data_IF_841114025660
#
_entry.id   IF_841114025660
#
_cell.length_a   1.000
_cell.length_b   1.000
_cell.length_c   1.000
_cell.angle_alpha   90.00
_cell.angle_beta   90.00
_cell.angle_gamma   90.00
#
_symmetry.space_group_name_H-M   'P 1'
#
loop_
_entity.id
_entity.type
_entity.pdbx_description
1 polymer ?
#
# COMPACT_ATOMS: atom_id res chain seq x y z
N UNK A 1 -16.12 -41.36 32.26
CA UNK A 1 -16.47 -40.64 30.72
C UNK A 1 -16.31 -38.98 30.86
N UNK A 2 -16.55 -38.27 31.92
CA UNK A 2 -16.14 -36.64 32.00
C UNK A 2 -15.40 -36.32 31.90
N UNK A 3 -14.02 -37.02 32.38
CA UNK A 3 -12.78 -36.69 31.91
C UNK A 3 -12.17 -36.72 30.45
N UNK A 4 -12.55 -37.74 29.53
CA UNK A 4 -12.74 -38.18 28.01
C UNK A 4 -13.06 -36.51 27.25
N UNK A 5 -14.69 -36.66 27.30
CA UNK A 5 -15.15 -35.12 26.98
C UNK A 5 -14.84 -33.79 27.12
N UNK A 6 -13.83 -33.75 28.27
CA UNK A 6 -13.48 -32.34 28.56
C UNK A 6 -11.87 -32.37 27.66
N UNK A 7 -11.53 -33.28 27.42
CA UNK A 7 -10.22 -33.40 26.46
C UNK A 7 -10.18 -32.94 25.34
N UNK A 8 -11.49 -34.08 24.89
CA UNK A 8 -11.39 -33.85 23.36
C UNK A 8 -12.30 -32.26 22.99
N UNK A 9 -13.15 -31.64 23.87
CA UNK A 9 -13.53 -30.26 24.02
C UNK A 9 -12.19 -29.24 24.02
N UNK A 10 -11.10 -29.42 25.16
CA UNK A 10 -10.45 -28.45 24.72
C UNK A 10 -9.32 -28.76 23.46
N UNK A 11 -9.15 -30.07 23.05
CA UNK A 11 -8.43 -30.12 22.09
C UNK A 11 -8.81 -29.48 20.55
N UNK A 12 -10.21 -29.51 20.46
CA UNK A 12 -11.52 -28.72 19.59
C UNK A 12 -10.94 -26.89 20.04
N UNK A 13 -10.77 -26.71 20.81
CA UNK A 13 -10.62 -25.03 21.00
C UNK A 13 -9.39 -24.94 20.53
N UNK A 14 -8.44 -25.73 20.96
CA UNK A 14 -6.69 -25.65 20.21
C UNK A 14 -6.90 -25.17 18.50
N UNK A 15 -8.46 -26.53 18.08
CA UNK A 15 -7.85 -26.39 16.57
C UNK A 15 -8.52 -25.51 15.93
N UNK A 16 -9.59 -24.93 16.44
CA UNK A 16 -10.16 -23.71 15.88
C UNK A 16 -9.45 -22.53 16.22
N UNK A 17 -8.92 -21.99 16.67
CA UNK A 17 -7.26 -21.07 16.82
C UNK A 17 -6.28 -20.79 15.68
N UNK A 18 -6.14 -22.25 15.19
CA UNK A 18 -5.51 -22.31 13.97
C UNK A 18 -5.95 -21.95 12.61
N UNK A 19 -7.05 -21.39 12.39
CA UNK A 19 -7.75 -20.89 11.28
C UNK A 19 -6.83 -19.02 11.40
N UNK A 20 -7.11 -18.57 12.74
CA UNK A 20 -7.27 -17.32 13.26
C UNK A 20 -5.35 -16.82 12.93
N UNK A 21 -4.34 -18.19 13.28
CA UNK A 21 -3.40 -17.20 12.53
C UNK A 21 -2.60 -17.05 11.38
N UNK A 22 -3.49 -17.54 10.10
CA UNK A 22 -3.52 -17.01 8.97
C UNK A 22 -3.96 -15.74 8.65
N UNK A 23 -5.32 -16.24 8.92
CA UNK A 23 -5.32 -14.50 8.93
C UNK A 23 -5.28 -13.76 9.31
N UNK A 24 -4.58 -13.81 11.38
CA UNK A 24 -3.63 -12.43 11.49
C UNK A 24 -2.38 -12.02 10.77
N UNK A 25 -1.93 -13.33 10.16
CA UNK A 25 -0.95 -13.13 9.03
C UNK A 25 -1.14 -12.27 8.33
N UNK A 26 -2.29 -12.71 7.56
CA UNK A 26 -2.52 -11.92 6.54
C UNK A 26 -3.24 -10.32 7.06
N UNK A 27 -3.35 -10.00 7.73
CA UNK A 27 -4.05 -8.78 8.39
C UNK A 27 -2.94 -8.03 9.03
N UNK A 28 -1.47 -8.77 9.23
CA UNK A 28 -0.19 -7.92 9.45
C UNK A 28 0.51 -7.79 8.11
N UNK A 29 0.45 -8.53 6.88
CA UNK A 29 0.96 -8.04 5.86
C UNK A 29 0.21 -6.67 5.44
N UNK A 30 -1.32 -6.91 5.42
CA UNK A 30 -2.11 -5.82 4.63
C UNK A 30 -1.80 -4.69 5.47
N UNK A 31 -1.73 -4.85 6.73
CA UNK A 31 -1.52 -3.69 7.14
C UNK A 31 -0.46 -2.81 6.80
N UNK A 32 1.06 -3.48 6.76
CA UNK A 32 2.12 -2.64 5.85
C UNK A 32 2.16 -1.46 5.78
N UNK A 33 2.61 -0.69 6.09
CA UNK A 33 2.97 1.16 5.48
C UNK A 33 3.53 0.92 3.51
N UNK A 34 2.19 1.33 2.41
CA UNK A 34 2.90 1.01 1.35
C UNK A 34 2.41 1.99 0.57
N UNK A 35 2.55 2.54 -0.44
CA UNK A 35 2.44 3.15 -1.75
C UNK A 35 1.66 2.31 -2.69
N UNK A 36 0.30 2.34 -2.74
CA UNK A 36 -0.86 1.57 -3.91
C UNK A 36 -0.85 2.56 -5.11
N UNK A 37 -0.56 1.92 -6.12
CA UNK A 37 -0.25 2.65 -7.43
C UNK A 37 -2.06 1.94 -8.33
N UNK A 38 -2.71 2.59 -8.66
CA UNK A 38 -4.42 2.22 -8.90
C UNK A 38 -4.23 3.17 -10.48
N UNK A 39 -5.69 2.69 -11.22
CA UNK A 39 -5.73 3.24 -12.61
C UNK A 39 -5.84 4.71 -12.50
N UNK A 40 -6.33 5.64 -11.32
CA UNK A 40 -6.67 6.85 -11.40
C UNK A 40 -6.38 7.53 -10.43
N UNK A 41 -5.30 6.38 -9.08
CA UNK A 41 -5.05 7.52 -7.90
C UNK A 41 -3.47 7.01 -7.75
N UNK A 42 -3.32 7.39 -6.65
CA UNK A 42 -1.66 6.60 -5.34
C UNK A 42 -2.05 6.82 -4.54
N UNK A 43 -1.97 5.87 -3.47
CA UNK A 43 -2.79 6.01 -2.45
C UNK A 43 -1.66 5.33 -1.00
N UNK A 44 -0.56 6.39 -0.31
CA UNK A 44 -0.02 6.45 0.25
C UNK A 44 -0.57 6.02 1.82
N UNK A 45 -0.99 4.64 2.28
CA UNK A 45 -1.04 4.04 3.68
C UNK A 45 -0.44 3.72 4.35
N UNK A 46 -0.46 4.47 5.53
CA UNK A 46 0.59 4.25 6.70
C UNK A 46 -0.15 4.39 7.93
N UNK A 47 -0.80 3.26 8.78
CA UNK A 47 -1.77 2.84 9.40
C UNK A 47 -0.90 3.62 11.15
N UNK A 48 -1.42 3.71 12.07
CA UNK A 48 -3.27 4.42 12.34
C UNK A 48 -3.23 5.92 11.41
N UNK A 49 -2.26 6.55 10.62
CA UNK A 49 -2.06 7.75 9.91
C UNK A 49 -3.22 7.64 9.04
N UNK A 50 -3.76 8.78 8.43
CA UNK A 50 -4.59 9.05 7.71
C UNK A 50 -3.82 8.55 6.11
N UNK A 51 -4.64 8.20 5.05
CA UNK A 51 -4.22 8.46 3.72
C UNK A 51 -3.61 9.30 2.89
N UNK A 52 -2.84 9.35 1.99
CA UNK A 52 -2.59 10.41 1.25
C UNK A 52 -2.73 10.07 -0.29
N UNK A 53 -4.03 10.39 -0.68
CA UNK A 53 -4.13 10.42 -1.89
C UNK A 53 -3.38 11.59 -3.33
N UNK A 54 -3.38 11.11 -4.15
CA UNK A 54 -1.92 11.77 -4.94
C UNK A 54 -3.31 10.88 -6.68
N UNK A 55 -3.60 12.60 -6.95
CA UNK A 55 -4.22 12.26 -8.27
C UNK A 55 -3.77 12.78 -9.65
N UNK A 56 -4.26 12.44 -10.99
CA UNK A 56 -3.23 12.71 -12.21
C UNK A 56 -2.91 14.19 -12.46
N UNK A 57 -3.14 14.77 -11.59
CA UNK A 57 -3.68 16.49 -12.17
C UNK A 57 -2.23 17.16 -10.57
N UNK A 58 -1.41 16.34 -10.27
CA UNK A 58 -0.63 16.43 -8.95
C UNK A 58 -1.24 17.15 -8.06
N UNK A 59 -2.97 17.32 -7.97
CA UNK A 59 -3.60 17.39 -6.68
C UNK A 59 -3.50 16.52 -5.72
N UNK A 60 -3.23 16.72 -4.44
CA UNK A 60 -3.33 15.72 -3.11
C UNK A 60 -4.48 15.85 -2.06
N UNK A 61 -5.18 14.75 -1.44
CA UNK A 61 -5.55 14.89 -0.22
C UNK A 61 -5.19 13.99 0.93
N UNK A 62 -5.35 14.27 1.83
CA UNK A 62 -5.54 13.29 2.89
C UNK A 62 -6.74 13.39 3.84
N UNK A 63 -7.20 11.68 3.81
CA UNK A 63 -8.15 11.07 3.06
C UNK A 63 -9.29 12.20 2.60
N UNK A 64 -9.87 12.96 2.64
CA UNK A 64 -11.44 13.48 2.14
C UNK A 64 -11.02 14.76 1.81
N UNK A 65 -9.95 15.34 2.61
CA UNK A 65 -9.84 16.67 2.45
C UNK A 65 -8.47 17.49 1.61
N UNK A 66 -8.94 17.91 0.24
CA UNK A 66 -7.81 18.40 -0.32
C UNK A 66 -6.56 19.30 0.59
N UNK A 67 -5.04 18.94 -0.45
CA UNK A 67 -4.34 19.88 0.60
C UNK A 67 -4.27 21.01 -0.62
N UNK A 68 -3.76 22.25 -0.07
CA UNK A 68 -3.92 23.04 -1.46
C UNK A 68 -2.40 23.39 -1.41
N UNK A 69 -1.58 23.02 -2.76
CA UNK A 69 -0.07 22.98 -2.97
C UNK A 69 0.03 24.09 -4.16
N UNK A 70 1.10 24.76 -4.14
CA UNK A 70 1.64 25.80 -5.22
C UNK A 70 1.94 24.86 -6.39
N UNK A 71 2.24 25.45 -7.51
CA UNK A 71 2.00 24.75 -8.74
C UNK A 71 3.81 23.70 -8.77
N UNK A 72 4.56 24.31 -8.35
CA UNK A 72 5.83 23.37 -7.75
C UNK A 72 5.57 22.51 -7.63
N UNK A 73 4.57 22.04 -6.39
CA UNK A 73 4.89 20.80 -5.38
C UNK A 73 3.60 20.04 -6.48
N UNK A 74 2.38 20.42 -7.09
CA UNK A 74 1.72 19.88 -7.72
C UNK A 74 2.83 19.41 -9.40
N UNK A 75 3.36 19.85 -10.06
CA UNK A 75 3.94 19.65 -10.92
C UNK A 75 5.07 18.16 -10.22
N UNK A 76 5.53 18.50 -9.63
CA UNK A 76 6.10 17.94 -8.46
C UNK A 76 5.26 15.99 -8.31
N UNK A 77 4.50 16.16 -7.72
CA UNK A 77 3.38 14.80 -7.55
C UNK A 77 3.36 14.58 -9.05
N UNK A 78 2.79 15.77 -9.88
CA UNK A 78 2.14 14.89 -10.98
C UNK A 78 3.13 14.51 -11.81
N UNK A 79 4.56 14.61 -11.94
CA UNK A 79 5.56 13.61 -12.25
C UNK A 79 5.65 12.57 -11.44
N UNK A 80 5.87 12.34 -10.36
CA UNK A 80 6.00 11.29 -9.41
C UNK A 80 4.16 10.10 -10.13
N UNK A 81 3.41 10.87 -10.19
CA UNK A 81 2.39 10.30 -10.51
C UNK A 81 2.39 9.03 -11.65
N UNK A 82 2.45 9.81 -12.80
CA UNK A 82 3.44 9.70 -14.22
C UNK A 82 4.61 8.26 -14.18
N UNK A 83 5.82 8.28 -13.28
CA UNK A 83 6.51 7.45 -13.27
C UNK A 83 6.18 6.69 -12.60
N UNK A 84 4.87 6.41 -11.56
CA UNK A 84 4.73 5.12 -10.50
C UNK A 84 3.25 4.63 -11.59
N UNK A 85 2.97 5.29 -12.76
CA UNK A 85 1.96 4.77 -13.35
C UNK A 85 2.56 3.75 -14.59
N UNK A 86 3.92 4.38 -14.89
CA UNK A 86 4.74 3.43 -15.67
C UNK A 86 5.29 2.33 -15.61
N UNK A 87 5.72 2.71 -13.77
CA UNK A 87 6.03 1.19 -13.36
C UNK A 87 5.33 -0.04 -13.00
N UNK A 88 3.83 0.82 -12.40
CA UNK A 88 2.75 -0.36 -12.26
C UNK A 88 2.27 -0.86 -14.06
N UNK A 89 1.95 -0.32 -14.84
CA UNK A 89 2.18 -0.85 -15.97
C UNK A 89 3.34 -1.71 -16.40
N UNK A 90 4.18 -1.83 -16.45
CA UNK A 90 5.51 -2.72 -16.62
C UNK A 90 5.16 -3.84 -16.06
N UNK A 91 5.18 -3.27 -14.30
CA UNK A 91 5.00 -4.62 -13.47
C UNK A 91 3.71 -5.24 -14.16
N UNK A 92 2.04 -5.17 -14.15
CA UNK A 92 0.98 -5.32 -14.38
C UNK A 92 1.25 -6.31 -15.91
N UNK A 93 2.13 -6.17 -16.92
CA UNK A 93 2.30 -6.80 -17.95
C UNK A 93 2.91 -7.82 -17.46
N UNK A 94 4.16 -8.24 -16.64
CA UNK A 94 4.76 -9.04 -16.84
C UNK A 94 4.17 -10.50 -15.40
N UNK A 95 3.43 -9.90 -14.94
CA UNK A 95 2.39 -10.34 -13.57
C UNK A 95 1.46 -11.65 -14.06
N UNK A 96 1.48 -12.71 -13.38
CA UNK A 96 0.78 -13.84 -13.81
C UNK A 96 -0.88 -13.22 -13.66
N UNK A 97 -1.66 -13.90 -14.02
CA UNK A 97 -3.17 -14.11 -14.07
C UNK A 97 -3.32 -13.69 -12.84
N UNK A 98 -4.34 -13.16 -11.31
CA UNK A 98 -4.56 -13.71 -10.14
C UNK A 98 -6.05 -12.86 -10.08
N UNK A 99 -7.22 -14.38 -10.11
CA UNK A 99 -8.43 -14.31 -9.84
C UNK A 99 -8.89 -13.46 -8.71
N UNK A 100 -7.88 -13.46 -7.37
CA UNK A 100 -8.00 -12.62 -6.53
C UNK A 100 -7.54 -11.37 -6.65
N UNK A 101 -6.84 -10.53 -7.79
CA UNK A 101 -6.96 -9.11 -8.05
C UNK A 101 -5.75 -8.69 -7.19
N UNK A 102 -4.81 -9.34 -6.59
CA UNK A 102 -4.00 -9.19 -5.35
C UNK A 102 -2.91 -8.04 -5.66
N UNK A 103 -2.77 -7.05 -5.38
CA UNK A 103 -1.65 -5.91 -5.45
C UNK A 103 -0.77 -6.53 -5.89
N UNK A 104 0.60 -6.40 -6.72
CA UNK A 104 2.24 -7.02 -7.18
C UNK A 104 2.16 -6.28 -6.77
N UNK A 105 4.05 -6.34 -5.95
CA UNK A 105 5.20 -5.59 -5.66
C UNK A 105 5.85 -5.00 -6.64
N UNK A 106 5.61 -3.59 -7.17
CA UNK A 106 6.18 -2.98 -8.10
C UNK A 106 8.17 -2.99 -7.82
N UNK A 107 8.73 -3.47 -8.57
CA UNK A 107 10.32 -3.70 -8.89
C UNK A 107 10.47 -2.20 -9.50
N UNK A 108 11.56 -1.48 -8.84
CA UNK A 108 12.59 -0.01 -9.22
C UNK A 108 13.31 -0.49 -10.17
N UNK A 109 13.75 -0.51 -11.44
CA UNK A 109 14.97 -0.57 -11.98
C UNK A 109 16.03 0.41 -11.52
N UNK A 110 16.95 -0.19 -11.18
CA UNK A 110 18.97 0.39 -11.13
C UNK A 110 18.79 2.25 -11.55
N UNK A 111 18.46 3.16 -10.74
CA UNK A 111 19.15 4.40 -11.26
C UNK A 111 17.81 4.92 -11.50
N UNK A 112 16.31 4.44 -11.11
CA UNK A 112 15.09 4.78 -11.22
C UNK A 112 15.00 5.75 -9.92
N UNK A 113 14.20 6.96 -9.51
CA UNK A 113 13.64 7.41 -8.49
C UNK A 113 12.75 8.03 -8.63
N UNK A 114 11.44 6.93 -8.57
CA UNK A 114 10.05 7.63 -8.83
C UNK A 114 9.43 8.11 -7.48
N UNK A 115 10.22 8.30 -6.43
CA UNK A 115 9.60 8.75 -5.14
C UNK A 115 11.02 10.10 -5.39
N UNK A 116 10.40 11.41 -5.53
CA UNK A 116 11.34 12.70 -5.32
C UNK A 116 12.35 12.54 -4.14
N UNK A 117 13.40 12.88 -4.44
CA UNK A 117 14.18 12.90 -3.02
C UNK A 117 14.01 14.04 -1.77
N UNK A 118 13.49 15.12 -2.44
CA UNK A 118 13.43 16.18 -1.69
C UNK A 118 11.61 16.25 -1.60
N UNK A 119 10.91 15.09 -1.78
CA UNK A 119 9.25 15.29 -1.21
C UNK A 119 9.01 15.87 0.21
N UNK A 120 9.75 15.40 1.09
CA UNK A 120 9.36 15.32 2.19
C UNK A 120 9.75 16.88 2.96
N UNK A 121 11.10 17.44 1.91
CA UNK A 121 11.20 18.48 2.36
C UNK A 121 10.23 19.69 1.85
N UNK A 122 9.82 19.44 0.57
CA UNK A 122 8.89 20.58 -0.04
C UNK A 122 7.12 20.05 0.15
N UNK A 123 7.08 18.87 0.53
CA UNK A 123 5.63 19.03 0.79
C UNK A 123 5.63 17.93 2.06
N UNK A 124 5.60 18.58 3.38
CA UNK A 124 6.07 18.25 5.10
C UNK A 124 5.12 17.09 5.48
N UNK A 125 4.33 16.98 4.54
CA UNK A 125 2.71 16.01 4.65
C UNK A 125 3.19 14.65 4.69
N UNK A 126 4.47 14.07 3.87
CA UNK A 126 4.98 13.36 3.64
C UNK A 126 6.20 13.00 4.69
N UNK A 127 6.37 13.54 5.43
CA UNK A 127 7.37 13.33 6.37
C UNK A 127 7.06 12.50 7.58
N UNK A 128 6.23 11.54 8.06
CA UNK A 128 5.79 10.37 8.66
C UNK A 128 5.34 9.36 7.89
N UNK A 129 5.43 9.19 6.53
CA UNK A 129 5.10 8.09 5.14
C UNK A 129 6.07 7.79 4.86
N UNK A 130 7.46 8.34 4.82
CA UNK A 130 8.84 7.76 4.81
C UNK A 130 9.22 6.03 4.94
N UNK A 131 8.04 5.18 5.54
CA UNK A 131 8.35 4.21 5.56
C UNK A 131 7.77 3.18 4.22
N UNK A 132 6.63 3.84 4.34
CA UNK A 132 6.26 3.46 2.67
C UNK A 132 6.50 3.49 1.38
N UNK A 133 8.02 4.26 1.34
CA UNK A 133 8.64 4.91 -0.30
C UNK A 133 9.06 3.44 -0.09
N UNK A 134 9.58 2.50 0.36
CA UNK A 134 10.24 1.19 0.08
C UNK A 134 9.42 0.04 -0.54
N UNK A 135 7.81 0.63 -0.34
CA UNK A 135 7.04 -0.88 -0.49
C UNK A 135 5.92 -0.13 -1.69
N UNK A 136 6.57 -0.16 -2.84
CA UNK A 136 5.10 0.22 -3.84
C UNK A 136 4.87 -1.06 -4.51
N UNK A 137 3.52 -0.68 -4.86
CA UNK A 137 3.02 -2.02 -4.78
C UNK A 137 1.47 -1.86 -6.15
N UNK A 138 1.43 -2.13 -7.33
CA UNK A 138 0.53 -2.23 -8.23
C UNK A 138 -0.66 -2.78 -8.31
N UNK A 139 -1.62 -2.12 -8.88
CA UNK A 139 -3.09 -2.68 -8.46
C UNK A 139 -3.52 -3.11 -9.95
N UNK A 140 -3.96 -4.62 -9.15
CA UNK A 140 -5.05 -5.14 -10.32
C UNK A 140 -6.00 -4.88 -10.18
N UNK A 141 -6.38 -3.94 -10.53
CA UNK A 141 -8.23 -2.98 -10.88
C UNK A 141 -8.99 -4.96 -12.05
#
# INVERSE_FOLDING_TARGET
MKKLSLLLFALFCLVATGCDQEYRNHRAERSKPKITVSDGMVTVRRAPAPNIIILPNGHMKIDEIEIPLNEEQQAMLQGMFGQLQVLRQNTLTDAPPDPAKRSVKIQVPDGMQPIPPDLTTKIPEFKDYTETFGNLQADRH
#
